data_IF_962033483202
#
_entry.id   IF_962033483202
#
_cell.length_a   1.000
_cell.length_b   1.000
_cell.length_c   1.000
_cell.angle_alpha   90.00
_cell.angle_beta   90.00
_cell.angle_gamma   90.00
#
_symmetry.space_group_name_H-M   'P 1'
#
loop_
_entity.id
_entity.type
_entity.pdbx_description
1 polymer ?
#
# COMPACT_ATOMS: atom_id res chain seq x y z
N UNK A 1 -20.54 -19.48 -10.23
CA UNK A 1 -19.77 -19.70 -8.98
C UNK A 1 -18.43 -20.05 -8.89
N UNK A 2 -17.32 -18.88 -9.73
CA UNK A 2 -15.65 -19.29 -9.56
C UNK A 2 -15.26 -18.72 -10.28
N UNK A 3 -15.57 -16.80 -10.63
CA UNK A 3 -14.94 -16.01 -11.21
C UNK A 3 -13.87 -15.45 -10.23
N UNK A 4 -13.71 -15.08 -9.33
CA UNK A 4 -13.68 -14.47 -8.30
C UNK A 4 -11.96 -14.64 -7.92
N UNK A 5 -11.99 -15.81 -7.31
CA UNK A 5 -10.75 -16.64 -6.98
C UNK A 5 -9.54 -16.65 -7.77
N UNK A 6 -10.08 -16.30 -9.10
CA UNK A 6 -9.37 -16.27 -10.55
C UNK A 6 -8.38 -15.31 -10.59
N UNK A 7 -9.21 -14.45 -10.50
CA UNK A 7 -8.88 -12.85 -10.71
C UNK A 7 -8.29 -12.14 -9.99
N UNK A 8 -8.43 -12.65 -8.30
CA UNK A 8 -7.31 -12.03 -7.46
C UNK A 8 -6.44 -12.73 -7.32
N UNK A 9 -5.84 -14.04 -7.82
CA UNK A 9 -4.79 -14.81 -8.12
C UNK A 9 -3.87 -14.43 -9.20
N UNK A 10 -4.80 -13.99 -10.35
CA UNK A 10 -3.96 -13.38 -11.82
C UNK A 10 -3.85 -12.03 -11.77
N UNK A 11 -4.55 -11.20 -11.29
CA UNK A 11 -4.30 -10.02 -10.18
C UNK A 11 -2.94 -9.99 -9.78
N UNK A 12 -2.68 -10.69 -8.44
CA UNK A 12 -2.03 -10.75 -7.86
C UNK A 12 -0.48 -11.18 -8.09
N UNK A 13 -0.50 -12.58 -9.36
CA UNK A 13 0.29 -12.62 -10.02
C UNK A 13 1.13 -11.55 -11.31
N UNK A 14 0.40 -11.03 -11.36
CA UNK A 14 0.60 -9.92 -12.83
C UNK A 14 1.19 -8.79 -12.15
N UNK A 15 0.51 -7.89 -10.75
CA UNK A 15 1.06 -7.11 -9.74
C UNK A 15 2.68 -7.95 -9.75
N UNK A 16 3.17 -8.56 -8.61
CA UNK A 16 3.84 -9.24 -8.30
C UNK A 16 4.76 -9.28 -9.20
N UNK A 17 4.75 -9.87 -10.89
CA UNK A 17 5.47 -9.06 -11.59
C UNK A 17 6.10 -8.09 -12.07
N UNK A 18 4.81 -7.30 -12.23
CA UNK A 18 4.83 -6.05 -12.66
C UNK A 18 5.67 -5.78 -11.41
N UNK A 19 5.36 -5.41 -10.07
CA UNK A 19 6.04 -4.54 -9.14
C UNK A 19 7.51 -5.16 -9.49
N UNK A 20 7.52 -6.61 -9.20
CA UNK A 20 9.27 -6.43 -8.74
C UNK A 20 9.80 -6.05 -10.28
N UNK A 21 9.39 -6.63 -11.28
CA UNK A 21 10.26 -5.94 -12.92
C UNK A 21 10.36 -4.45 -12.67
N UNK A 22 9.47 -3.53 -11.94
CA UNK A 22 9.48 -2.12 -11.96
C UNK A 22 9.94 -1.56 -10.63
N UNK A 23 10.26 -1.99 -10.03
CA UNK A 23 10.66 -1.52 -8.78
C UNK A 23 11.31 -0.24 -9.15
N UNK A 24 12.39 -0.05 -9.85
CA UNK A 24 13.16 0.84 -10.31
C UNK A 24 12.49 2.19 -10.94
N UNK A 25 11.69 2.00 -11.98
CA UNK A 25 10.67 2.83 -12.32
C UNK A 25 9.97 3.49 -11.37
N UNK A 26 9.36 2.66 -10.68
CA UNK A 26 7.85 3.08 -9.34
C UNK A 26 8.80 4.14 -8.39
N UNK A 27 9.90 3.62 -8.14
CA UNK A 27 10.47 4.61 -7.15
C UNK A 27 10.94 5.97 -8.15
N UNK A 28 10.93 6.08 -8.86
CA UNK A 28 11.87 7.12 -10.00
C UNK A 28 10.26 7.88 -10.47
N UNK A 29 9.39 7.15 -10.74
CA UNK A 29 7.72 7.43 -10.76
C UNK A 29 7.55 8.35 -9.19
N UNK A 30 7.60 8.36 -8.25
CA UNK A 30 7.70 8.15 -6.88
C UNK A 30 8.37 9.50 -6.56
N UNK A 31 9.53 9.71 -6.96
CA UNK A 31 10.14 10.81 -6.68
C UNK A 31 9.85 12.25 -7.62
N UNK A 32 9.62 11.54 -9.14
CA UNK A 32 8.97 13.07 -9.92
C UNK A 32 7.53 12.99 -9.39
N UNK A 33 6.45 12.25 -8.55
CA UNK A 33 5.13 12.54 -7.92
C UNK A 33 5.63 13.91 -6.98
N UNK A 34 6.25 13.10 -6.17
CA UNK A 34 6.90 13.80 -4.95
C UNK A 34 7.31 16.29 -5.33
N UNK A 35 8.26 16.08 -6.71
CA UNK A 35 8.46 17.04 -7.05
C UNK A 35 7.41 17.54 -7.79
N UNK A 36 6.65 16.90 -8.78
CA UNK A 36 5.60 17.43 -9.48
C UNK A 36 4.33 17.96 -8.14
N UNK A 37 3.65 17.58 -7.26
CA UNK A 37 2.72 18.05 -6.28
C UNK A 37 3.69 18.52 -5.29
N UNK A 38 5.68 19.42 -5.48
CA UNK A 38 6.08 19.84 -4.37
C UNK A 38 5.26 20.87 -3.37
N UNK A 39 4.81 22.00 -3.89
CA UNK A 39 3.97 22.70 -3.27
C UNK A 39 2.96 22.41 -2.60
N UNK A 40 1.62 21.34 -3.19
CA UNK A 40 1.04 20.78 -2.11
C UNK A 40 1.61 20.46 -1.37
N UNK A 41 2.21 19.31 -1.61
CA UNK A 41 2.65 18.07 -0.02
C UNK A 41 3.61 19.38 1.07
N UNK A 42 4.18 20.09 0.75
CA UNK A 42 4.83 21.25 1.48
C UNK A 42 3.75 21.48 2.79
N UNK A 43 2.64 21.52 2.50
CA UNK A 43 1.60 22.19 3.68
C UNK A 43 1.15 21.38 4.82
N UNK A 44 2.32 19.58 4.29
CA UNK A 44 1.09 18.92 5.18
C UNK A 44 2.71 18.28 6.03
N UNK A 45 1.92 18.12 7.36
CA UNK A 45 2.79 18.46 8.84
C UNK A 45 2.69 16.57 8.72
N UNK A 46 3.65 16.05 8.90
CA UNK A 46 3.27 13.88 9.42
C UNK A 46 4.09 14.19 10.87
N UNK A 47 3.52 13.86 11.46
CA UNK A 47 3.46 13.90 13.04
C UNK A 47 4.21 12.91 13.68
N UNK A 48 2.61 12.17 13.50
CA UNK A 48 2.66 11.07 14.38
C UNK A 48 2.23 10.04 13.91
N UNK A 49 3.28 9.24 12.88
CA UNK A 49 2.48 8.16 11.81
C UNK A 49 2.35 6.61 12.99
N UNK A 50 0.96 6.08 12.92
CA UNK A 50 0.66 5.01 13.17
C UNK A 50 0.85 3.94 12.98
N UNK A 51 1.36 2.93 13.17
CA UNK A 51 2.20 1.38 12.48
C UNK A 51 0.98 0.42 13.28
N UNK A 52 0.21 -0.39 12.61
CA UNK A 52 -0.32 -1.72 12.97
C UNK A 52 0.44 -2.69 12.57
N UNK A 53 0.92 -3.71 13.58
CA UNK A 53 1.74 -5.15 13.49
C UNK A 53 1.10 -6.19 14.26
N UNK A 54 1.27 -6.87 13.95
CA UNK A 54 0.99 -8.16 14.71
C UNK A 54 0.96 -9.80 13.81
N UNK A 55 0.43 -10.77 14.28
CA UNK A 55 0.59 -12.40 13.31
C UNK A 55 -0.59 -12.30 12.38
N UNK A 56 -0.28 -12.76 11.74
CA UNK A 56 -1.62 -13.43 10.70
C UNK A 56 -3.03 -13.96 11.86
N UNK A 57 -4.25 -13.28 11.48
CA UNK A 57 -5.27 -13.56 12.11
C UNK A 57 -5.62 -13.21 13.73
N UNK A 58 -4.62 -12.19 14.20
CA UNK A 58 -4.55 -11.19 15.60
C UNK A 58 -5.57 -10.28 15.99
N UNK A 59 -6.43 -9.71 14.89
CA UNK A 59 -7.66 -8.83 14.50
C UNK A 59 -6.59 -7.26 14.07
N UNK A 60 -5.64 -7.55 13.40
CA UNK A 60 -5.10 -6.24 12.47
C UNK A 60 -5.76 -5.46 11.83
N UNK A 61 -6.49 -5.83 11.00
CA UNK A 61 -7.44 -5.88 9.92
C UNK A 61 -9.00 -5.15 10.12
N UNK A 62 -9.36 -6.00 11.79
CA UNK A 62 -10.12 -5.07 12.54
C UNK A 62 -9.67 -3.56 13.66
N UNK A 63 -8.67 -4.06 13.72
CA UNK A 63 -8.26 -2.38 14.11
C UNK A 63 -7.81 -1.25 13.50
N UNK A 64 -7.45 -1.92 11.80
CA UNK A 64 -6.98 -0.85 10.96
C UNK A 64 -8.50 -0.42 10.77
N UNK A 65 -9.82 -1.38 10.25
CA UNK A 65 -10.88 -0.55 10.11
C UNK A 65 -11.68 0.60 10.88
N UNK A 66 -11.09 -0.06 12.30
CA UNK A 66 -12.03 1.48 13.11
C UNK A 66 -10.86 2.48 13.29
N UNK A 67 -9.67 2.49 13.22
CA UNK A 67 -8.57 3.71 12.92
C UNK A 67 -8.86 4.53 11.87
N UNK A 68 -9.47 3.47 10.47
CA UNK A 68 -9.57 4.43 9.53
C UNK A 68 -11.44 5.34 9.52
N UNK A 69 -11.99 5.08 10.38
CA UNK A 69 -13.32 5.56 10.49
C UNK A 69 -12.76 6.99 11.70
N UNK A 70 -11.78 7.13 12.02
CA UNK A 70 -11.30 8.40 12.38
C UNK A 70 -10.96 8.93 11.39
N UNK A 71 -11.75 10.29 11.13
CA UNK A 71 -11.03 11.11 10.40
C UNK A 71 -9.73 11.91 10.26
N UNK A 72 -9.06 11.20 10.97
CA UNK A 72 -7.89 11.85 11.11
C UNK A 72 -6.56 11.05 10.66
N UNK A 73 -6.78 10.06 10.00
CA UNK A 73 -5.68 8.93 9.60
C UNK A 73 -6.04 9.12 8.18
N UNK A 74 -4.54 8.93 7.12
CA UNK A 74 -4.84 8.80 5.43
C UNK A 74 -4.27 7.40 5.75
N UNK A 75 -4.46 6.51 4.83
CA UNK A 75 -4.63 5.22 4.50
C UNK A 75 -4.12 4.83 3.16
N UNK A 76 -3.75 3.50 3.26
CA UNK A 76 -3.82 3.11 1.81
C UNK A 76 -5.35 2.19 1.66
N UNK A 77 -5.75 2.21 0.59
CA UNK A 77 -6.31 1.13 -0.36
C UNK A 77 -6.00 0.14 -1.30
N UNK A 78 -6.83 -0.72 -1.55
CA UNK A 78 -6.85 -1.66 -2.68
C UNK A 78 -7.06 -0.91 -3.87
N UNK A 79 -7.73 0.22 -3.71
CA UNK A 79 -7.49 0.97 -5.07
C UNK A 79 -5.87 1.67 -5.31
N UNK A 80 -5.04 1.78 -4.61
CA UNK A 80 -3.69 2.33 -4.80
C UNK A 80 -3.01 0.97 -5.23
N UNK A 81 -3.51 -0.17 -5.73
CA UNK A 81 -2.71 -0.80 -6.73
C UNK A 81 -3.06 -0.83 -8.02
N UNK A 82 -2.10 -1.14 -8.81
CA UNK A 82 -0.93 -1.57 -9.26
C UNK A 82 0.06 -0.92 -8.51
N UNK A 83 -0.33 0.42 -8.65
CA UNK A 83 1.18 1.52 -8.31
C UNK A 83 1.27 2.48 -6.95
N UNK A 84 1.48 1.66 -6.00
CA UNK A 84 1.71 2.34 -4.73
C UNK A 84 2.43 3.21 -4.36
N UNK A 85 3.45 3.01 -5.19
CA UNK A 85 4.75 4.20 -4.92
C UNK A 85 4.03 6.00 -5.33
N UNK A 86 2.57 5.50 -6.27
CA UNK A 86 2.46 6.90 -6.95
C UNK A 86 0.72 7.15 -6.73
N UNK A 87 0.88 6.97 -5.90
CA UNK A 87 -0.91 7.22 -5.58
C UNK A 87 -1.90 8.39 -6.43
N UNK A 88 -1.15 9.63 -6.06
CA UNK A 88 -2.03 11.18 -7.08
C UNK A 88 -1.98 10.29 -7.91
N UNK A 89 -0.45 10.53 -8.73
CA UNK A 89 -0.99 10.07 -10.24
C UNK A 89 -1.85 8.76 -10.44
N UNK A 90 -1.61 8.10 -9.91
CA UNK A 90 -2.19 6.54 -9.49
C UNK A 90 -4.16 6.85 -9.75
N UNK A 91 -4.16 7.69 -8.69
CA UNK A 91 -5.71 8.06 -8.67
C UNK A 91 -6.06 8.31 -9.44
N UNK A 92 -5.87 9.37 -10.66
CA UNK A 92 -6.06 10.68 -11.34
C UNK A 92 -6.79 9.75 -12.50
N UNK A 93 -5.18 8.53 -12.79
CA UNK A 93 -5.56 7.66 -14.14
C UNK A 93 -6.33 6.84 -14.06
N UNK A 94 -6.81 6.28 -12.68
CA UNK A 94 -7.48 5.06 -12.28
C UNK A 94 -9.06 5.67 -12.44
N UNK A 95 -9.00 6.61 -12.37
CA UNK A 95 -10.66 7.60 -12.02
C UNK A 95 -11.51 7.36 -13.25
N UNK A 96 -10.93 7.39 -14.64
CA UNK A 96 -11.89 6.45 -15.60
C UNK A 96 -11.99 5.17 -15.59
N UNK A 97 -11.33 4.62 -14.86
CA UNK A 97 -11.40 2.81 -15.42
C UNK A 97 -11.92 2.66 -14.14
N UNK A 98 -12.31 2.77 -13.14
CA UNK A 98 -13.16 3.01 -11.62
C UNK A 98 -14.51 2.27 -11.91
N UNK A 99 -14.13 0.73 -11.64
CA UNK A 99 -15.51 -0.04 -11.25
C UNK A 99 -16.12 -0.01 -9.88
N UNK A 100 -17.09 0.51 -9.12
CA UNK A 100 -17.51 0.18 -8.37
C UNK A 100 -17.59 -1.33 -7.91
N UNK A 101 -16.84 -1.95 -7.15
CA UNK A 101 -17.22 -3.49 -7.41
C UNK A 101 -17.89 -3.56 -5.64
N UNK A 102 -18.95 -4.47 -5.88
CA UNK A 102 -19.54 -4.95 -4.53
C UNK A 102 -18.83 -4.88 -3.59
N UNK A 103 -19.27 -4.64 -2.29
CA UNK A 103 -18.58 -5.44 -1.24
C UNK A 103 -19.01 -7.04 -0.91
N UNK A 104 -17.97 -7.56 -0.76
CA UNK A 104 -17.46 -9.25 -1.04
C UNK A 104 -17.07 -9.66 0.48
N UNK A 105 -17.48 -10.44 1.13
CA UNK A 105 -17.01 -11.40 2.44
C UNK A 105 -15.59 -11.56 1.83
N UNK A 106 -14.12 -11.60 2.47
CA UNK A 106 -13.08 -11.72 2.63
C UNK A 106 -12.54 -13.18 1.89
N UNK A 107 -11.91 -13.41 1.42
CA UNK A 107 -11.90 -14.87 1.35
C UNK A 107 -11.59 -15.99 2.65
N UNK A 108 -11.26 -14.93 3.58
CA UNK A 108 -10.92 -15.96 4.87
C UNK A 108 -12.29 -16.19 5.45
N UNK A 109 -12.99 -16.03 5.17
CA UNK A 109 -14.51 -16.59 6.00
C UNK A 109 -14.73 -15.63 7.07
N UNK A 110 -13.96 -14.52 7.77
CA UNK A 110 -14.08 -14.18 9.32
C UNK A 110 -15.08 -13.12 9.17
N UNK A 111 -16.45 -12.81 8.35
CA UNK A 111 -17.47 -11.52 8.58
C UNK A 111 -16.93 -10.45 7.75
N UNK A 112 -15.40 -9.85 7.84
CA UNK A 112 -15.47 -8.74 7.35
C UNK A 112 -15.91 -9.20 5.46
N UNK A 113 -15.93 -7.91 5.09
CA UNK A 113 -16.26 -7.15 3.93
C UNK A 113 -15.46 -6.51 3.50
N UNK A 114 -14.98 -6.57 2.16
CA UNK A 114 -14.52 -5.90 1.75
C UNK A 114 -14.34 -5.12 -0.20
N UNK A 115 -14.15 -4.69 -0.49
CA UNK A 115 -14.18 -4.19 -1.92
C UNK A 115 -12.77 -3.16 -2.19
N UNK A 116 -12.76 -2.04 -3.44
CA UNK A 116 -11.82 -1.76 -3.73
C UNK A 116 -11.39 -0.70 -2.93
N UNK A 117 -12.15 0.04 -2.58
CA UNK A 117 -12.20 0.84 -1.31
C UNK A 117 -11.90 0.93 -0.11
N UNK A 118 -11.54 -0.48 0.40
CA UNK A 118 -11.26 -0.76 1.74
C UNK A 118 -9.97 -0.70 1.95
N UNK A 119 -9.49 0.03 3.17
CA UNK A 119 -7.91 -0.08 3.71
C UNK A 119 -7.38 -1.31 3.70
N UNK A 120 -5.86 -1.52 3.62
CA UNK A 120 -5.16 -2.67 3.92
C UNK A 120 -3.88 -1.78 4.07
N UNK A 121 -2.88 -2.53 4.36
CA UNK A 121 -1.55 -2.31 5.36
C UNK A 121 -0.50 -2.51 4.64
N UNK A 122 -0.30 -1.67 3.54
CA UNK A 122 0.58 -2.04 1.62
C UNK A 122 2.23 -1.23 2.61
N UNK A 123 2.40 -1.14 3.39
CA UNK A 123 3.81 -0.37 3.93
C UNK A 123 4.95 -1.60 3.27
N UNK A 124 4.23 -2.47 3.88
CA UNK A 124 5.69 -3.76 3.64
C UNK A 124 6.02 -3.94 1.82
N UNK A 125 5.15 -3.68 1.01
CA UNK A 125 6.03 -3.73 -0.37
C UNK A 125 6.63 -2.15 -0.38
N UNK A 126 6.36 -1.30 0.45
CA UNK A 126 7.88 -0.26 0.02
C UNK A 126 8.92 -0.56 0.70
N UNK A 127 8.48 -1.24 1.96
CA UNK A 127 10.17 -1.82 2.64
C UNK A 127 10.71 -2.80 1.90
N UNK A 128 10.23 -3.72 1.00
CA UNK A 128 10.55 -4.35 0.21
C UNK A 128 11.35 -4.12 -0.64
N UNK A 129 10.86 -3.10 -1.40
CA UNK A 129 11.67 -2.35 -2.79
C UNK A 129 13.23 -1.71 -2.04
N UNK A 130 12.95 -1.47 -0.85
CA UNK A 130 14.30 -0.80 0.12
C UNK A 130 15.25 -1.44 0.26
N UNK A 131 15.08 -2.64 0.65
CA UNK A 131 15.55 -3.91 1.45
C UNK A 131 15.17 -5.49 0.85
N UNK A 132 15.50 -5.68 -0.49
CA UNK A 132 14.98 -6.78 -1.22
C UNK A 132 15.86 -8.10 -0.53
N UNK A 133 16.79 -8.02 -0.63
CA UNK A 133 17.99 -9.28 0.15
C UNK A 133 17.19 -9.15 1.80
N UNK A 134 16.36 -8.48 2.48
CA UNK A 134 16.34 -9.47 3.72
C UNK A 134 14.26 -9.82 3.34
N UNK A 135 13.68 -9.60 2.57
CA UNK A 135 12.81 -10.53 2.08
C UNK A 135 13.39 -11.93 1.02
N UNK A 136 13.56 -13.07 1.93
CA UNK A 136 13.87 -14.07 1.54
C UNK A 136 13.04 -15.31 1.57
N UNK A 137 12.88 -16.72 1.24
CA UNK A 137 12.13 -17.72 1.68
C UNK A 137 11.69 -17.48 3.59
N UNK A 138 12.77 -16.89 4.27
CA UNK A 138 12.74 -16.01 5.85
C UNK A 138 13.06 -15.24 6.21
N UNK A 139 12.39 -14.61 7.02
CA UNK A 139 12.78 -12.91 7.42
C UNK A 139 13.49 -13.80 8.72
N UNK A 140 14.30 -13.07 9.11
CA UNK A 140 15.68 -13.37 9.97
C UNK A 140 15.16 -12.17 10.76
N UNK A 141 15.74 -11.85 12.07
CA UNK A 141 15.22 -10.20 13.51
C UNK A 141 16.78 -9.90 12.47
N UNK A 142 15.81 -8.36 12.08
CA UNK A 142 16.77 -7.23 11.44
C UNK A 142 17.82 -6.82 12.98
N UNK A 143 18.81 -6.50 12.18
CA UNK A 143 20.10 -5.50 13.12
C UNK A 143 19.41 -4.08 12.67
N UNK A 144 20.00 -3.22 13.43
CA UNK A 144 19.83 -1.60 12.54
C UNK A 144 20.32 -1.41 11.82
N UNK A 145 18.74 -1.36 10.58
CA UNK A 145 19.43 -1.07 9.12
C UNK A 145 18.89 0.27 8.80
N UNK A 146 18.83 1.51 9.31
CA UNK A 146 18.47 2.29 9.21
C UNK A 146 18.62 2.99 7.36
N UNK A 147 18.07 3.44 6.51
CA UNK A 147 18.27 4.19 5.46
C UNK A 147 18.05 5.86 5.53
N UNK A 148 18.58 6.70 5.21
CA UNK A 148 18.28 8.02 5.22
C UNK A 148 17.64 7.99 4.14
N UNK A 149 17.47 7.30 3.10
CA UNK A 149 17.29 7.62 1.93
C UNK A 149 15.49 6.91 1.97
N UNK A 150 15.28 5.96 2.50
CA UNK A 150 14.14 5.54 2.81
C UNK A 150 13.35 6.14 3.72
N UNK A 151 13.84 6.88 4.82
CA UNK A 151 12.90 8.01 5.75
C UNK A 151 12.35 8.94 4.78
N UNK A 152 13.66 9.07 4.07
CA UNK A 152 13.69 10.62 3.07
C UNK A 152 12.17 10.69 2.12
N UNK A 153 12.30 9.54 1.84
CA UNK A 153 10.92 8.85 0.53
C UNK A 153 9.63 8.12 1.50
N UNK A 154 10.13 7.86 2.67
CA UNK A 154 8.62 7.44 3.35
C UNK A 154 8.08 8.36 3.43
N UNK A 155 8.31 9.79 4.32
CA UNK A 155 8.08 10.94 4.95
C UNK A 155 6.99 12.04 3.63
N UNK A 156 7.83 11.63 2.08
CA UNK A 156 7.39 12.25 1.48
C UNK A 156 6.28 11.37 0.77
N UNK A 157 6.31 10.30 0.81
CA UNK A 157 5.00 8.88 0.52
C UNK A 157 3.66 9.17 1.19
N UNK A 158 4.34 9.38 3.05
CA UNK A 158 2.82 9.59 3.68
C UNK A 158 1.98 10.94 3.53
N UNK A 159 2.76 11.83 2.85
CA UNK A 159 1.83 12.80 2.30
C UNK A 159 1.58 13.25 1.51
N UNK A 160 1.36 11.95 0.20
CA UNK A 160 0.73 11.92 -0.99
C UNK A 160 -0.99 11.30 -0.63
#
# INVERSE_FOLDING_TARGET
MSEFEDNYNTLDKTLHRLAFNTVKIQKWLAEFESDLYRTQLRSIEVERPVFISGLPRCGTTALLNVLCRAEEFCFHTYQDMPFLFTPIIWSQLSQRFKKKLPWTERAHRDGLKINQSSPEAFEEMLWQAFWPTKYSSSISVWSTNRSEQFDSFFVQHIKK
#
